data_IF_854841953747
#
_entry.id   IF_854841953747
#
_cell.length_a   1.000
_cell.length_b   1.000
_cell.length_c   1.000
_cell.angle_alpha   90.00
_cell.angle_beta   90.00
_cell.angle_gamma   90.00
#
_symmetry.space_group_name_H-M   'P 1'
#
loop_
_entity.id
_entity.type
_entity.pdbx_description
1 polymer ?
#
# COMPACT_ATOMS: atom_id res chain seq x y z
N UNK A 1 27.87 -9.93 -28.61
CA UNK A 1 27.33 -11.61 -29.77
C UNK A 1 25.77 -11.38 -29.62
N UNK A 2 25.19 -11.14 -30.76
CA UNK A 2 23.39 -10.48 -30.93
C UNK A 2 23.43 -11.02 -32.34
N UNK A 3 23.89 -12.83 -32.88
CA UNK A 3 23.44 -13.35 -34.04
C UNK A 3 21.90 -13.77 -33.40
N UNK A 4 20.72 -13.61 -34.25
CA UNK A 4 19.58 -14.48 -33.96
C UNK A 4 19.48 -15.85 -34.01
N UNK A 5 20.76 -16.38 -34.79
CA UNK A 5 20.93 -18.17 -34.71
C UNK A 5 20.54 -18.88 -33.21
N UNK A 6 21.08 -18.18 -32.29
CA UNK A 6 22.05 -18.19 -31.09
C UNK A 6 20.40 -18.77 -29.98
N UNK A 7 19.07 -18.13 -30.29
CA UNK A 7 18.01 -18.01 -29.62
C UNK A 7 16.74 -18.76 -30.53
N UNK A 8 17.06 -18.60 -32.06
CA UNK A 8 15.59 -19.08 -32.41
C UNK A 8 14.55 -18.37 -32.52
N UNK A 9 14.59 -16.92 -32.83
CA UNK A 9 13.85 -16.13 -32.42
C UNK A 9 13.87 -14.96 -33.87
N UNK A 10 12.99 -14.94 -34.05
CA UNK A 10 12.87 -13.60 -35.28
C UNK A 10 13.78 -12.63 -35.09
N UNK A 11 13.92 -11.79 -35.77
CA UNK A 11 15.06 -10.89 -35.45
C UNK A 11 14.11 -9.51 -35.17
N UNK A 12 13.06 -8.94 -35.59
CA UNK A 12 11.97 -8.48 -35.05
C UNK A 12 11.48 -8.59 -33.80
N UNK A 13 11.43 -9.58 -33.27
CA UNK A 13 11.16 -10.31 -32.02
C UNK A 13 12.34 -9.82 -30.75
N UNK A 14 13.66 -9.90 -31.52
CA UNK A 14 15.01 -9.79 -30.39
C UNK A 14 15.07 -8.50 -30.30
N UNK A 15 14.86 -7.77 -31.07
CA UNK A 15 15.04 -6.45 -30.95
C UNK A 15 13.46 -5.47 -30.05
N UNK A 16 12.15 -5.95 -30.37
CA UNK A 16 11.57 -5.56 -29.12
C UNK A 16 11.36 -5.96 -27.85
N UNK A 17 12.32 -7.35 -27.64
CA UNK A 17 12.44 -7.56 -26.51
C UNK A 17 13.46 -6.57 -25.77
N UNK A 18 14.50 -6.48 -26.40
CA UNK A 18 15.93 -5.04 -25.77
C UNK A 18 15.03 -3.88 -26.11
N UNK A 19 14.94 -3.78 -26.75
CA UNK A 19 13.95 -1.88 -26.39
C UNK A 19 13.10 -2.31 -25.43
N UNK A 20 12.34 -3.04 -25.02
CA UNK A 20 11.15 -3.61 -24.07
C UNK A 20 12.26 -3.45 -22.59
N UNK A 21 12.86 -4.15 -22.97
CA UNK A 21 14.46 -4.32 -21.46
C UNK A 21 14.79 -3.23 -21.20
N UNK A 22 15.36 -2.45 -22.31
CA UNK A 22 16.09 -1.24 -22.42
C UNK A 22 15.28 -0.03 -21.90
N UNK A 23 13.54 -0.29 -22.34
CA UNK A 23 13.04 0.72 -21.42
C UNK A 23 12.44 0.94 -20.04
N UNK A 24 12.57 -0.57 -19.94
CA UNK A 24 12.29 -0.85 -18.38
C UNK A 24 13.23 -0.75 -17.34
N UNK A 25 14.64 -0.97 -17.64
CA UNK A 25 15.82 -0.58 -17.28
C UNK A 25 15.89 1.53 -17.11
N UNK A 26 15.39 1.61 -17.73
CA UNK A 26 15.79 3.57 -17.82
C UNK A 26 14.29 4.03 -17.11
N UNK A 27 13.27 3.64 -16.58
CA UNK A 27 12.44 3.82 -15.92
C UNK A 27 12.78 3.38 -14.61
N UNK A 28 13.18 1.99 -14.48
CA UNK A 28 13.86 1.78 -12.84
C UNK A 28 14.51 2.49 -12.54
N UNK A 29 16.00 3.33 -13.08
CA UNK A 29 16.58 4.19 -12.91
C UNK A 29 16.19 5.70 -12.66
N UNK A 30 15.29 5.97 -13.74
CA UNK A 30 14.17 6.82 -13.16
C UNK A 30 13.79 6.95 -11.57
N UNK A 31 12.78 6.40 -11.56
CA UNK A 31 11.93 6.02 -9.95
C UNK A 31 13.43 5.68 -9.14
N UNK A 32 14.62 4.96 -9.24
CA UNK A 32 15.27 4.66 -7.99
C UNK A 32 16.24 6.11 -7.46
N UNK A 33 16.43 6.67 -8.77
CA UNK A 33 17.02 8.28 -8.76
C UNK A 33 15.86 9.17 -8.20
N UNK A 34 14.46 9.54 -8.69
CA UNK A 34 13.33 9.99 -7.92
C UNK A 34 13.09 9.68 -5.90
N UNK A 35 13.62 8.45 -6.05
CA UNK A 35 13.22 7.71 -4.32
C UNK A 35 15.11 8.06 -3.39
N UNK A 36 15.65 8.00 -4.36
CA UNK A 36 17.29 8.42 -3.60
C UNK A 36 16.68 9.86 -3.44
N UNK A 37 16.21 11.06 -4.46
CA UNK A 37 16.18 12.41 -4.33
C UNK A 37 15.29 13.34 -3.37
N UNK A 38 14.64 11.57 -2.32
CA UNK A 38 13.45 12.14 -1.60
C UNK A 38 14.54 13.31 -0.04
N UNK A 39 13.59 13.93 -0.02
CA UNK A 39 14.42 14.92 1.22
C UNK A 39 14.40 13.99 2.37
N UNK A 40 15.00 14.32 3.53
CA UNK A 40 14.91 14.08 4.72
C UNK A 40 13.39 14.21 5.11
N UNK A 41 12.98 13.04 6.24
CA UNK A 41 11.52 13.09 6.94
C UNK A 41 11.68 14.44 7.46
N UNK A 42 10.69 15.13 7.95
CA UNK A 42 10.92 15.92 8.96
C UNK A 42 10.38 16.05 10.39
N UNK A 43 11.25 14.42 10.79
CA UNK A 43 11.57 13.80 12.36
C UNK A 43 10.91 15.00 13.63
N UNK A 44 11.22 16.15 13.47
CA UNK A 44 11.11 16.75 14.01
C UNK A 44 9.76 17.66 14.73
N UNK A 45 9.01 17.13 13.16
CA UNK A 45 7.35 17.45 13.43
C UNK A 45 6.66 16.17 13.17
N UNK A 46 7.44 14.78 13.16
CA UNK A 46 6.43 13.50 13.44
C UNK A 46 6.51 13.41 14.97
N UNK A 47 5.49 12.40 15.43
CA UNK A 47 4.99 12.07 16.47
C UNK A 47 5.85 11.26 17.03
N UNK A 48 7.00 11.35 18.19
CA UNK A 48 7.34 10.37 19.06
C UNK A 48 6.18 10.11 19.79
N UNK A 49 6.16 8.55 19.28
CA UNK A 49 5.21 7.91 20.45
C UNK A 49 5.24 6.74 20.91
N UNK A 50 5.43 6.64 22.36
CA UNK A 50 5.52 5.53 23.62
C UNK A 50 3.93 4.78 23.33
N UNK A 51 4.03 3.65 23.08
CA UNK A 51 2.79 2.86 22.91
C UNK A 51 2.19 2.69 24.29
N UNK A 52 2.50 3.02 25.26
CA UNK A 52 1.67 2.75 26.79
C UNK A 52 1.02 4.03 27.31
N UNK A 53 1.52 5.10 26.83
CA UNK A 53 1.42 6.61 26.87
C UNK A 53 0.07 6.42 25.89
N UNK A 54 0.03 5.86 24.46
CA UNK A 54 -0.92 6.19 23.50
C UNK A 54 -2.25 5.25 24.00
N UNK A 55 -2.13 4.04 24.74
CA UNK A 55 -3.55 3.25 24.59
C UNK A 55 -3.14 3.57 26.11
N UNK A 56 -3.05 4.34 26.88
CA UNK A 56 -3.87 4.61 28.20
C UNK A 56 -4.91 5.18 28.56
N UNK A 57 -5.97 3.86 28.83
CA UNK A 57 -7.46 4.44 29.18
C UNK A 57 -8.29 4.20 28.06
N UNK A 58 -7.97 3.22 26.89
CA UNK A 58 -8.74 3.21 25.93
C UNK A 58 -9.99 2.17 26.31
N UNK A 59 -9.49 1.01 27.34
CA UNK A 59 -10.76 0.48 27.51
C UNK A 59 -11.95 0.97 27.98
N UNK A 60 -11.96 2.58 28.21
CA UNK A 60 -13.08 3.24 28.47
C UNK A 60 -14.10 3.25 27.32
N UNK A 61 -13.18 4.10 26.16
CA UNK A 61 -14.20 4.27 24.97
C UNK A 61 -13.98 3.41 23.56
N UNK A 62 -14.72 2.89 22.50
CA UNK A 62 -14.41 2.16 21.29
C UNK A 62 -14.64 2.91 20.10
N UNK A 63 -13.68 4.20 20.15
CA UNK A 63 -13.51 4.69 19.24
C UNK A 63 -12.86 6.13 19.11
N UNK A 64 -11.95 6.65 20.05
CA UNK A 64 -10.89 7.09 20.19
C UNK A 64 -9.42 7.07 18.93
N UNK A 65 -9.34 8.43 18.67
CA UNK A 65 -8.06 8.58 17.81
C UNK A 65 -7.22 9.00 18.89
N UNK A 66 -5.37 8.02 18.60
CA UNK A 66 -4.73 7.96 19.81
C UNK A 66 -3.50 8.95 18.96
N UNK A 67 -4.00 9.33 17.87
CA UNK A 67 -2.60 10.21 17.24
C UNK A 67 -3.28 11.53 16.74
N UNK A 68 -2.81 12.68 16.46
CA UNK A 68 -3.17 13.52 16.38
C UNK A 68 -2.69 13.98 14.64
N UNK A 69 -4.17 14.72 13.77
CA UNK A 69 -3.61 14.47 12.29
C UNK A 69 -2.40 15.57 12.23
N UNK A 70 -1.56 14.85 10.82
CA UNK A 70 -0.60 15.50 10.47
C UNK A 70 -0.80 16.92 10.06
N UNK A 71 0.46 17.95 10.22
CA UNK A 71 0.24 19.20 10.05
C UNK A 71 0.68 19.25 8.50
N UNK A 72 0.72 20.31 8.03
CA UNK A 72 1.21 20.49 6.00
C UNK A 72 2.70 19.86 5.76
N UNK A 73 3.44 19.93 6.24
CA UNK A 73 4.79 19.73 6.30
C UNK A 73 4.89 18.16 6.48
N UNK A 74 4.64 17.29 7.22
CA UNK A 74 4.52 16.02 7.52
C UNK A 74 3.51 15.30 6.20
N UNK A 75 2.19 16.06 6.27
CA UNK A 75 1.20 15.60 4.51
C UNK A 75 2.09 16.19 3.44
N UNK A 76 2.89 16.90 3.21
CA UNK A 76 3.38 17.20 2.10
C UNK A 76 4.66 16.50 1.86
N UNK A 77 5.43 16.01 3.03
CA UNK A 77 6.21 14.75 3.22
C UNK A 77 5.42 13.58 2.31
N UNK A 78 4.88 12.78 2.95
CA UNK A 78 3.69 11.91 2.84
C UNK A 78 3.28 11.77 1.31
N UNK A 79 2.65 12.79 0.50
CA UNK A 79 1.86 13.08 -0.62
C UNK A 79 3.44 12.38 -1.79
N UNK A 80 4.72 13.02 -1.66
CA UNK A 80 5.94 12.92 -2.15
C UNK A 80 6.14 11.39 -2.09
N UNK A 81 5.97 10.82 -1.13
CA UNK A 81 6.38 9.03 -0.81
C UNK A 81 5.26 8.26 -1.68
N UNK A 82 3.77 8.81 -1.50
CA UNK A 82 2.81 8.23 -2.10
C UNK A 82 2.91 8.15 -3.38
N UNK A 83 3.08 9.50 -3.97
CA UNK A 83 4.02 9.95 -5.26
C UNK A 83 4.62 8.76 -6.02
N UNK A 84 5.82 8.17 -5.56
CA UNK A 84 7.03 7.46 -5.75
C UNK A 84 5.79 5.89 -5.60
N UNK A 85 5.34 5.64 -4.62
CA UNK A 85 4.51 4.47 -4.16
C UNK A 85 3.98 4.07 -5.39
N UNK A 86 3.31 4.50 -6.10
CA UNK A 86 2.17 4.56 -7.31
C UNK A 86 2.74 4.74 -8.67
N UNK A 87 4.09 5.06 -8.82
CA UNK A 87 5.01 5.14 -9.28
C UNK A 87 5.56 3.64 -10.34
N UNK A 88 5.87 2.85 -8.85
CA UNK A 88 6.64 1.72 -9.20
C UNK A 88 5.18 0.56 -8.11
N UNK A 89 4.08 0.72 -8.50
CA UNK A 89 3.14 -0.25 -7.91
C UNK A 89 3.48 -1.64 -7.54
N UNK A 90 4.36 -2.42 -8.63
CA UNK A 90 4.65 -3.49 -9.10
C UNK A 90 5.99 -3.95 -7.81
N UNK A 91 6.27 -3.39 -6.72
CA UNK A 91 7.33 -3.21 -6.13
C UNK A 91 6.83 -2.77 -4.13
N UNK A 92 7.93 -3.70 -3.56
CA UNK A 92 7.59 -3.17 -2.27
C UNK A 92 8.06 -1.96 -2.24
N UNK A 93 7.71 -0.72 -1.29
CA UNK A 93 7.59 0.31 -0.76
C UNK A 93 7.72 0.74 0.47
N UNK A 94 8.86 1.24 0.92
CA UNK A 94 9.07 1.71 2.49
C UNK A 94 8.62 3.39 3.29
N UNK A 95 7.28 3.17 3.28
CA UNK A 95 7.21 4.85 3.56
C UNK A 95 7.65 5.33 5.49
N UNK A 96 7.72 6.43 5.47
CA UNK A 96 7.97 6.90 7.10
C UNK A 96 6.83 6.92 7.68
N UNK A 97 6.28 6.09 8.53
CA UNK A 97 5.11 6.29 9.86
C UNK A 97 5.23 7.43 10.38
N UNK A 98 4.36 7.97 11.19
CA UNK A 98 4.18 8.87 11.91
C UNK A 98 5.03 9.21 13.41
N UNK A 99 5.91 8.25 13.93
CA UNK A 99 6.82 8.37 14.58
C UNK A 99 8.26 8.58 13.63
N UNK A 100 8.36 7.96 12.84
CA UNK A 100 9.35 8.47 11.66
C UNK A 100 10.20 7.00 11.52
N UNK A 101 10.03 6.14 11.86
CA UNK A 101 10.52 4.28 11.26
C UNK A 101 10.03 4.34 10.54
N UNK A 102 10.59 3.62 9.59
CA UNK A 102 10.83 2.85 8.20
C UNK A 102 9.31 1.53 8.36
N UNK A 103 8.32 1.45 7.17
CA UNK A 103 6.92 0.98 7.11
C UNK A 103 7.49 -0.09 6.08
N UNK A 104 7.14 -1.02 5.53
CA UNK A 104 7.36 -1.76 4.06
C UNK A 104 5.92 -1.99 3.82
N UNK A 105 5.55 -1.62 2.84
CA UNK A 105 3.62 -1.90 2.13
C UNK A 105 4.54 -3.34 0.80
N UNK A 106 3.30 -4.34 1.06
CA UNK A 106 3.52 -5.25 -0.34
C UNK A 106 3.35 -4.58 -1.31
N UNK A 107 3.57 -5.06 -2.71
CA UNK A 107 3.77 -4.78 -4.10
C UNK A 107 2.31 -4.60 -4.32
N UNK A 108 1.80 -3.77 -5.38
CA UNK A 108 0.25 -3.88 -5.61
C UNK A 108 -0.26 -4.84 -6.66
N UNK A 109 -0.63 -5.88 -7.21
CA UNK A 109 -0.89 -6.24 -8.00
C UNK A 109 -2.16 -5.89 -9.00
N UNK A 110 -1.09 -5.47 -9.71
CA UNK A 110 -2.08 -4.74 -10.59
C UNK A 110 -3.24 -5.96 -11.58
N UNK A 111 -4.24 -5.71 -10.83
CA UNK A 111 -5.32 -7.15 -11.53
C UNK A 111 -6.17 -6.81 -12.94
N UNK A 112 -4.74 -6.93 -13.74
CA UNK A 112 -5.65 -6.87 -15.20
C UNK A 112 -4.97 -6.01 -16.15
N UNK A 113 -5.09 -5.65 -17.46
CA UNK A 113 -4.35 -5.11 -18.65
C UNK A 113 -4.57 -3.84 -18.35
N UNK A 114 -3.66 -2.66 -19.17
CA UNK A 114 -3.51 -1.51 -18.49
C UNK A 114 -4.56 -0.95 -19.05
N UNK A 115 -5.56 -1.29 -19.74
CA UNK A 115 -7.14 -0.55 -20.47
C UNK A 115 -7.99 -0.93 -19.26
N UNK A 116 -7.99 -1.43 -17.89
CA UNK A 116 -9.13 -0.93 -17.00
C UNK A 116 -9.13 -0.23 -16.65
N UNK A 117 -11.19 0.09 -16.57
CA UNK A 117 -11.70 1.33 -16.35
C UNK A 117 -11.24 1.08 -14.96
N UNK A 118 -10.77 2.87 -14.48
CA UNK A 118 -10.55 3.68 -13.11
C UNK A 118 -12.15 3.20 -12.14
N UNK A 119 -11.91 2.29 -11.78
CA UNK A 119 -13.10 1.84 -11.03
C UNK A 119 -13.78 2.92 -9.94
N UNK A 120 -15.09 3.75 -9.90
CA UNK A 120 -15.14 4.75 -9.69
C UNK A 120 -15.78 4.59 -8.26
N UNK A 121 -15.33 5.60 -6.93
CA UNK A 121 -15.35 5.56 -5.44
C UNK A 121 -15.77 7.27 -5.16
N UNK A 122 -16.73 6.70 -4.43
CA UNK A 122 -16.86 8.23 -4.08
C UNK A 122 -15.94 9.01 -3.10
N UNK A 123 -15.29 8.57 -2.49
CA UNK A 123 -14.37 8.94 -1.45
C UNK A 123 -13.13 9.31 -2.20
N UNK A 124 -12.88 8.88 -3.82
CA UNK A 124 -11.23 9.19 -4.53
C UNK A 124 -11.37 10.22 -5.35
N UNK A 125 -10.48 10.73 -5.67
CA UNK A 125 -10.86 11.64 -6.23
C UNK A 125 -10.25 10.66 -8.09
N UNK A 126 -11.27 11.52 -9.03
CA UNK A 126 -11.16 11.27 -10.18
C UNK A 126 -9.91 11.03 -11.06
N UNK A 127 -9.05 11.91 -10.83
CA UNK A 127 -7.44 12.12 -11.27
C UNK A 127 -6.36 11.44 -10.75
N UNK A 128 -6.86 10.19 -10.27
CA UNK A 128 -5.79 9.49 -9.51
C UNK A 128 -5.10 8.31 -10.60
N UNK A 129 -4.01 8.04 -10.22
CA UNK A 129 -3.80 6.62 -11.04
C UNK A 129 -5.10 5.41 -10.86
N UNK A 130 -4.89 4.45 -11.86
CA UNK A 130 -6.04 3.46 -11.96
C UNK A 130 -5.52 2.53 -10.78
N UNK A 131 -4.60 2.18 -10.33
CA UNK A 131 -4.04 1.22 -9.41
C UNK A 131 -4.47 1.96 -8.11
N UNK A 132 -4.81 2.93 -7.61
CA UNK A 132 -5.17 3.75 -6.49
C UNK A 132 -6.68 2.96 -5.90
N UNK A 133 -6.54 2.63 -5.39
CA UNK A 133 -7.52 1.95 -4.83
C UNK A 133 -7.80 1.97 -3.19
N UNK A 134 -9.30 2.12 -2.83
CA UNK A 134 -9.31 2.59 -0.70
C UNK A 134 -8.77 1.11 -0.25
N UNK A 135 -8.41 0.12 -0.97
CA UNK A 135 -8.00 -1.17 -0.04
C UNK A 135 -6.57 -0.80 0.28
N UNK A 136 -5.29 -0.01 -1.33
CA UNK A 136 -4.21 0.39 -0.96
C UNK A 136 -4.08 1.67 -0.12
N UNK A 137 -5.22 2.34 -0.10
CA UNK A 137 -4.77 3.60 0.05
C UNK A 137 -4.62 3.26 1.89
N UNK A 138 -5.66 2.78 2.70
CA UNK A 138 -6.34 1.69 4.06
C UNK A 138 -5.20 1.13 4.29
N UNK A 139 -4.17 0.10 2.97
CA UNK A 139 -2.78 -0.38 3.53
C UNK A 139 -1.55 0.79 4.31
N UNK A 140 -1.59 1.73 3.27
CA UNK A 140 -0.52 2.54 3.13
C UNK A 140 -1.13 3.11 4.29
N UNK A 141 -2.23 3.70 5.01
CA UNK A 141 -2.58 4.48 5.94
C UNK A 141 -2.05 3.50 7.37
N UNK A 142 -2.44 1.86 7.41
CA UNK A 142 -1.89 1.30 8.27
C UNK A 142 -0.70 0.63 8.60
N UNK A 143 0.11 1.01 7.39
CA UNK A 143 1.45 0.85 7.56
C UNK A 143 2.46 1.77 7.86
N UNK A 144 1.72 2.94 7.96
CA UNK A 144 2.42 4.52 8.80
C UNK A 144 1.90 4.64 10.47
N UNK A 145 1.05 3.86 10.72
CA UNK A 145 0.78 3.89 11.90
C UNK A 145 2.07 3.98 12.93
N UNK A 146 1.96 4.56 14.24
CA UNK A 146 3.77 4.65 15.04
C UNK A 146 3.13 3.14 15.43
N UNK A 147 4.67 2.86 15.64
CA UNK A 147 4.65 1.44 16.40
C UNK A 147 4.14 0.14 16.09
N UNK A 148 3.51 0.63 14.73
CA UNK A 148 2.37 -0.36 13.41
C UNK A 148 1.69 -0.91 14.05
N UNK A 149 1.01 -0.20 15.23
CA UNK A 149 -0.79 -0.31 15.95
C UNK A 149 -1.26 0.75 16.28
N UNK A 150 -2.37 0.66 15.78
CA UNK A 150 -3.51 1.47 16.67
C UNK A 150 -4.78 1.29 16.26
N UNK A 151 -5.32 2.55 16.43
CA UNK A 151 -7.23 2.30 16.81
C UNK A 151 -7.80 2.43 15.34
N UNK A 152 -8.65 2.05 14.84
CA UNK A 152 -9.56 1.85 13.61
C UNK A 152 -9.39 3.59 13.18
N UNK A 153 -9.63 4.55 14.45
CA UNK A 153 -9.88 5.93 14.09
C UNK A 153 -8.62 6.45 13.85
N UNK A 154 -7.38 5.86 14.30
CA UNK A 154 -6.08 6.62 13.85
C UNK A 154 -6.00 5.92 12.39
N UNK A 155 -6.46 4.73 11.71
CA UNK A 155 -6.45 4.59 10.56
C UNK A 155 -7.29 5.54 9.94
N UNK A 156 -8.25 5.79 10.13
CA UNK A 156 -9.35 7.08 9.37
C UNK A 156 -8.52 8.13 9.33
N UNK A 157 -7.66 8.72 10.57
CA UNK A 157 -6.92 10.37 10.63
C UNK A 157 -6.11 9.85 9.55
N UNK A 158 -4.96 9.24 9.33
CA UNK A 158 -4.29 8.80 8.66
C UNK A 158 -4.76 8.62 6.89
N UNK A 159 -5.35 7.98 6.66
CA UNK A 159 -6.26 8.23 5.19
C UNK A 159 -6.44 9.01 4.72
N UNK A 160 -6.72 10.48 5.28
CA UNK A 160 -7.14 11.54 5.13
C UNK A 160 -6.06 12.29 4.67
N UNK A 161 -5.07 11.79 5.24
CA UNK A 161 -3.45 12.68 4.56
C UNK A 161 -3.19 12.03 2.91
N UNK A 162 -4.26 11.10 2.36
CA UNK A 162 -3.98 10.81 1.16
C UNK A 162 -4.17 11.83 0.15
N UNK A 163 -3.32 12.43 -0.75
CA UNK A 163 -3.78 13.53 -1.74
C UNK A 163 -4.80 12.45 -2.73
N UNK A 164 -4.97 11.69 -3.05
CA UNK A 164 -5.91 10.64 -3.81
C UNK A 164 -7.52 10.95 -3.08
N UNK A 165 -7.62 11.30 -2.17
CA UNK A 165 -8.99 11.30 -0.82
C UNK A 165 -9.68 12.19 -1.21
N UNK A 166 -10.87 12.29 -1.15
CA UNK A 166 -11.91 13.58 -1.68
C UNK A 166 -11.93 14.43 0.00
N UNK A 167 -11.82 15.54 0.14
CA UNK A 167 -11.39 16.27 1.29
C UNK A 167 -12.99 16.65 2.23
N UNK A 168 -14.34 16.48 1.43
CA UNK A 168 -15.22 16.73 2.04
C UNK A 168 -16.22 15.61 2.33
N UNK A 169 -15.05 15.02 3.15
CA UNK A 169 -15.92 13.51 3.14
C UNK A 169 -16.10 13.23 4.79
N UNK A 170 -17.33 12.85 5.26
CA UNK A 170 -17.95 13.30 6.56
C UNK A 170 -17.39 11.26 7.39
N UNK A 171 -16.93 11.89 8.78
CA UNK A 171 -16.36 11.13 9.52
C UNK A 171 -17.12 9.60 9.52
N UNK A 172 -18.43 9.39 9.62
CA UNK A 172 -18.71 8.15 9.45
C UNK A 172 -18.97 7.72 7.99
N UNK A 173 -18.51 8.48 6.84
CA UNK A 173 -18.07 7.27 5.84
C UNK A 173 -17.37 6.93 5.69
N UNK A 174 -16.40 7.69 6.33
CA UNK A 174 -14.32 7.17 6.16
C UNK A 174 -14.31 5.79 7.30
N UNK A 175 -15.02 5.96 8.37
CA UNK A 175 -14.91 4.54 9.36
C UNK A 175 -15.83 3.71 8.47
N UNK A 176 -16.67 3.95 8.19
CA UNK A 176 -17.37 2.78 7.38
C UNK A 176 -16.65 2.27 6.41
N UNK A 177 -15.92 2.75 5.53
CA UNK A 177 -15.04 2.52 4.58
C UNK A 177 -13.85 2.08 4.91
N UNK A 178 -12.99 2.52 5.95
CA UNK A 178 -11.78 1.51 6.58
C UNK A 178 -12.03 0.61 7.19
N UNK A 179 -13.26 0.65 8.29
CA UNK A 179 -13.54 -0.79 8.60
C UNK A 179 -13.78 -2.02 7.85
N UNK A 180 -14.83 -1.75 6.12
CA UNK A 180 -14.67 -2.68 5.18
C UNK A 180 -13.51 -3.49 4.75
N UNK A 181 -13.04 -2.07 4.63
CA UNK A 181 -11.21 -2.22 3.94
C UNK A 181 -10.37 -3.17 5.09
N UNK A 182 -10.50 -2.62 6.54
CA UNK A 182 -9.20 -3.42 7.22
C UNK A 182 -9.59 -4.59 7.32
N UNK A 183 -11.02 -5.26 7.69
CA UNK A 183 -11.70 -6.71 7.77
C UNK A 183 -11.34 -7.21 6.09
N UNK A 184 -11.48 -6.46 4.78
CA UNK A 184 -10.94 -7.26 3.76
C UNK A 184 -9.41 -7.81 3.81
N UNK A 185 -8.69 -6.77 4.33
CA UNK A 185 -7.10 -6.80 4.33
C UNK A 185 -6.42 -7.61 5.19
N UNK A 186 -7.45 -8.36 6.57
CA UNK A 186 -7.30 -9.10 7.09
C UNK A 186 -7.15 -10.46 7.01
N UNK A 187 -8.39 -10.54 5.75
CA UNK A 187 -8.71 -12.02 5.04
C UNK A 187 -8.14 -12.16 4.06
N UNK A 188 -6.65 -11.47 3.55
CA UNK A 188 -5.93 -11.57 1.91
C UNK A 188 -5.25 -13.33 2.70
N UNK A 189 -4.52 -13.72 1.72
CA UNK A 189 -4.00 -14.58 1.95
C UNK A 189 -2.65 -14.68 2.34
N UNK A 190 -2.21 -13.55 2.47
CA UNK A 190 -0.80 -12.93 3.49
C UNK A 190 -1.58 -11.28 3.81
N UNK A 191 -1.94 -11.69 4.97
CA UNK A 191 -2.60 -10.28 5.44
C UNK A 191 -1.61 -9.35 5.90
N UNK A 192 -2.09 -8.03 5.64
CA UNK A 192 -0.94 -7.13 6.18
C UNK A 192 -1.33 -6.60 7.31
N UNK A 193 -2.54 -6.74 7.53
CA UNK A 193 -3.16 -6.07 9.23
C UNK A 193 -3.79 -7.27 10.00
N UNK A 194 -3.43 -7.10 11.31
CA UNK A 194 -4.35 -8.50 12.31
C UNK A 194 -5.04 -7.47 13.14
N UNK A 195 -6.04 -7.70 13.77
CA UNK A 195 -6.87 -7.50 14.84
C UNK A 195 -6.38 -7.87 15.90
N UNK A 196 -6.03 -7.99 16.85
CA UNK A 196 -6.07 -8.06 18.07
C UNK A 196 -7.49 -7.89 19.06
N UNK A 197 -7.91 -8.89 19.42
CA UNK A 197 -9.50 -8.89 20.09
C UNK A 197 -8.89 -8.26 21.28
N UNK A 198 -7.66 -8.73 22.12
CA UNK A 198 -8.05 -8.85 23.83
C UNK A 198 -7.29 -6.66 23.76
N UNK A 199 -6.50 -6.55 23.16
CA UNK A 199 -5.86 -4.90 22.98
C UNK A 199 -7.50 -3.60 22.36
N UNK A 200 -8.05 -4.62 21.32
CA UNK A 200 -8.64 -4.15 20.66
C UNK A 200 -8.28 -3.17 19.77
N UNK A 201 -7.17 -3.58 18.89
CA UNK A 201 -5.98 -2.67 18.14
C UNK A 201 -5.58 -3.15 16.55
N UNK A 202 -5.53 -2.55 15.98
CA UNK A 202 -5.23 -3.42 14.20
C UNK A 202 -3.52 -2.86 14.27
N UNK A 203 -2.73 -3.97 14.30
CA UNK A 203 -1.45 -4.51 14.35
C UNK A 203 -1.06 -4.84 13.02
N UNK A 204 -0.34 -3.54 12.11
CA UNK A 204 0.62 -3.79 10.67
C UNK A 204 1.74 -4.97 10.71
N UNK A 205 1.38 -6.12 10.03
CA UNK A 205 2.32 -7.36 9.87
C UNK A 205 3.53 -6.77 9.06
N UNK A 206 3.24 -6.04 7.92
CA UNK A 206 4.77 -6.13 6.80
C UNK A 206 5.77 -5.32 7.20
N UNK A 207 5.42 -4.01 8.01
CA UNK A 207 6.71 -3.03 8.30
C UNK A 207 7.95 -3.26 8.25
N UNK A 208 8.22 -4.48 8.64
CA UNK A 208 9.43 -4.72 8.59
C UNK A 208 10.47 -5.68 7.87
N UNK A 209 9.22 -6.67 6.72
CA UNK A 209 9.96 -7.35 5.75
C UNK A 209 10.88 -6.31 4.33
N UNK A 210 11.15 -7.16 3.43
CA UNK A 210 11.88 -7.23 2.88
C UNK A 210 11.46 -7.58 1.29
N UNK A 211 11.80 -7.45 0.36
CA UNK A 211 10.72 -7.65 -0.66
C UNK A 211 10.93 -8.86 -1.22
N UNK A 212 11.88 -9.32 -1.05
CA UNK A 212 11.95 -11.25 -1.23
C UNK A 212 11.03 -12.02 -0.39
N UNK A 213 10.26 -11.29 0.74
CA UNK A 213 9.27 -12.01 1.72
C UNK A 213 8.00 -12.30 1.08
N UNK A 214 7.90 -10.84 0.37
CA UNK A 214 6.52 -10.98 -0.56
C UNK A 214 5.88 -12.10 -1.37
N UNK A 215 4.73 -12.91 -1.14
CA UNK A 215 4.17 -13.52 -1.93
C UNK A 215 4.14 -13.08 -3.30
N UNK A 216 4.19 -13.78 -4.49
CA UNK A 216 3.29 -13.00 -5.89
C UNK A 216 1.82 -13.01 -5.93
N UNK A 217 1.30 -13.70 -5.13
CA UNK A 217 -0.35 -13.98 -5.12
C UNK A 217 -1.10 -13.67 -3.60
N UNK A 218 0.16 -12.69 -2.32
CA UNK A 218 -0.61 -12.74 -1.23
C UNK A 218 -1.27 -11.58 -0.89
N UNK A 219 -1.64 -10.51 -1.92
CA UNK A 219 -2.84 -9.26 -1.41
C UNK A 219 -4.14 -9.90 -2.35
N UNK A 220 -4.13 -11.60 -2.71
CA UNK A 220 -5.55 -11.70 -2.94
C UNK A 220 -6.38 -12.31 -1.92
N UNK A 221 -7.63 -12.30 -2.01
CA UNK A 221 -8.58 -13.11 -1.07
C UNK A 221 -8.40 -14.73 -1.18
N UNK A 222 -8.45 -14.98 0.15
CA UNK A 222 -8.55 -16.71 0.30
C UNK A 222 -9.35 -17.17 -0.43
N UNK A 223 -10.36 -16.74 -0.58
CA UNK A 223 -11.93 -16.72 -1.54
C UNK A 223 -11.46 -17.16 -2.82
N UNK A 224 -11.26 -15.99 -4.01
CA UNK A 224 -10.36 -16.29 -4.71
C UNK A 224 -9.72 -17.32 -4.84
N UNK A 225 -8.28 -17.85 -4.15
CA UNK A 225 -7.71 -18.69 -4.45
C UNK A 225 -8.07 -19.76 -4.12
N UNK A 226 -9.05 -20.38 -3.33
CA UNK A 226 -9.99 -21.57 -3.45
C UNK A 226 -10.49 -21.59 -4.77
N UNK A 227 -11.14 -20.61 -5.95
CA UNK A 227 -11.58 -20.69 -6.57
C UNK A 227 -10.77 -20.98 -8.50
N UNK A 228 -9.69 -20.47 -8.37
CA UNK A 228 -8.38 -20.86 -8.60
C UNK A 228 -7.59 -21.91 -8.66
N UNK A 229 -7.55 -22.01 -7.66
CA UNK A 229 -7.03 -23.75 -7.11
C UNK A 229 -8.32 -24.80 -8.56
N UNK A 230 -9.51 -24.74 -7.82
CA UNK A 230 -10.70 -25.59 -8.37
C UNK A 230 -10.71 -25.54 -9.76
N UNK A 231 -10.43 -24.47 -9.92
CA UNK A 231 -10.51 -24.21 -11.85
C UNK A 231 -8.86 -24.58 -12.61
N UNK A 232 -7.91 -24.65 -11.86
CA UNK A 232 -6.47 -25.50 -12.32
C UNK A 232 -6.77 -26.98 -12.16
N UNK A 233 -7.55 -27.41 -11.32
CA UNK A 233 -7.42 -28.68 -11.40
C UNK A 233 -8.85 -29.77 -12.11
N UNK A 234 -9.76 -28.62 -12.39
CA UNK A 234 -10.78 -28.93 -13.61
C UNK A 234 -10.04 -28.91 -14.74
N UNK A 235 -9.16 -28.11 -15.22
CA UNK A 235 -8.22 -28.02 -16.55
C UNK A 235 -7.46 -28.71 -16.85
N UNK A 236 -6.99 -29.80 -16.06
CA UNK A 236 -5.95 -30.74 -15.71
C UNK A 236 -6.50 -32.19 -15.30
N UNK A 237 -7.83 -32.65 -15.55
CA UNK A 237 -9.21 -33.43 -15.60
C UNK A 237 -9.49 -33.79 -16.98
#
# INVERSE_FOLDING_TARGET
GTSPEAWGLPHRLLVRLVDCFANWLKIGQETLQEIGSLPAPPMILMQPTDAEVRFKGIRAQRSFSTIRPSCDEVRAYFHREETLRYLIPDRAFSYTALDGRKSTVAPLRCIGKPSAKIRDHFMLKHNRPPHVTILCLVRDAAARLPGSIGTRADVCTLIRDSQFIVEDISDFQVNQVVSGALDRLHYELDPCVQFDRDRHLWVYLHGEREEEEFENDGTSSRKNWKRQGEMLERNLS
#
